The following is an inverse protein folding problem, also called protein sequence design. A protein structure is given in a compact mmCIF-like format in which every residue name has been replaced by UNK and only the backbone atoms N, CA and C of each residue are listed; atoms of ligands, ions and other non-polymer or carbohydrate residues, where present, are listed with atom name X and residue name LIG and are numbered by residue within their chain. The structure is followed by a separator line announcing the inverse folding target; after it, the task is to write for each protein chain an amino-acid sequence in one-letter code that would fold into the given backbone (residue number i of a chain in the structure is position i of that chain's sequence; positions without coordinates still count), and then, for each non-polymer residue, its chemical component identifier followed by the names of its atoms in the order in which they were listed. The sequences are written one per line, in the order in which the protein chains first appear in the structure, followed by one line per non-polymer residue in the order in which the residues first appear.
data_IF_884944362201
#
_entry.id   IF_884944362201
#
_cell.length_a   1.000
_cell.length_b   1.000
_cell.length_c   1.000
_cell.angle_alpha   90.00
_cell.angle_beta   90.00
_cell.angle_gamma   90.00
#
_symmetry.space_group_name_H-M   'P 1'
#
loop_
_entity.id
_entity.type
_entity.pdbx_description
1 polymer ?
#
# COMPACT_ATOMS: atom_id res chain seq x y z
N UNK A 1 -16.40 -0.21 17.90
CA UNK A 1 -15.29 0.15 18.82
C UNK A 1 -14.08 0.89 17.79
N UNK A 2 -13.52 1.94 18.09
CA UNK A 2 -12.80 3.18 17.56
C UNK A 2 -11.23 2.92 18.22
N UNK A 3 -10.41 2.88 17.21
CA UNK A 3 -9.01 2.94 17.57
C UNK A 3 -8.91 4.91 17.46
N UNK A 4 -7.63 4.74 18.45
CA UNK A 4 -7.27 5.80 18.66
C UNK A 4 -5.98 7.04 17.68
N UNK A 5 -6.89 8.04 17.43
CA UNK A 5 -5.69 8.78 16.30
C UNK A 5 -3.68 8.94 16.43
N UNK A 6 -3.04 8.54 15.82
CA UNK A 6 -1.95 8.96 16.44
C UNK A 6 -1.18 10.68 16.50
N UNK A 7 -0.99 11.07 17.16
CA UNK A 7 -0.41 12.47 17.77
C UNK A 7 0.68 13.01 16.60
N UNK A 8 1.71 12.24 16.74
CA UNK A 8 3.03 12.87 16.35
C UNK A 8 4.07 11.30 15.71
N UNK A 9 4.57 11.64 14.69
CA UNK A 9 4.99 10.61 14.27
C UNK A 9 6.66 10.50 14.95
N UNK A 10 7.28 11.43 15.94
CA UNK A 10 8.07 11.38 16.04
C UNK A 10 8.25 10.35 17.46
N UNK A 11 6.86 10.44 18.24
CA UNK A 11 6.87 10.05 19.06
C UNK A 11 5.46 9.17 20.09
N UNK A 12 4.91 9.47 18.92
CA UNK A 12 3.33 8.53 18.98
C UNK A 12 3.40 7.16 17.58
N UNK A 13 3.98 7.42 16.91
CA UNK A 13 4.31 6.43 15.77
C UNK A 13 4.44 5.20 16.22
N UNK A 14 4.18 3.76 16.45
CA UNK A 14 3.73 2.51 16.30
C UNK A 14 5.31 1.76 15.19
N UNK A 15 4.65 2.37 14.05
CA UNK A 15 5.90 1.72 12.99
C UNK A 15 7.29 1.96 13.09
N UNK A 16 7.75 3.41 13.58
CA UNK A 16 8.64 3.99 13.66
C UNK A 16 9.27 3.81 14.72
N UNK A 17 8.61 3.24 15.99
CA UNK A 17 9.27 2.59 17.54
C UNK A 17 9.58 1.48 17.56
N UNK A 18 8.88 1.05 16.57
CA UNK A 18 9.43 -0.65 16.86
C UNK A 18 10.48 -1.25 15.72
N UNK A 19 11.41 -1.74 16.30
CA UNK A 19 12.88 -1.97 15.30
C UNK A 19 12.65 -3.20 15.16
N UNK A 20 12.15 -3.40 13.88
CA UNK A 20 11.82 -4.97 13.38
C UNK A 20 13.00 -5.51 12.46
N UNK A 21 13.66 -4.63 12.11
CA UNK A 21 14.89 -4.54 11.05
C UNK A 21 15.83 -6.07 11.62
N UNK A 22 16.07 -6.68 10.72
CA UNK A 22 16.46 -8.13 11.11
C UNK A 22 16.27 -9.11 12.11
N UNK A 23 14.76 -9.37 12.53
CA UNK A 23 13.75 -10.10 13.06
C UNK A 23 13.40 -11.02 11.45
N UNK A 24 13.25 -12.43 11.78
CA UNK A 24 12.68 -13.27 11.01
C UNK A 24 11.75 -14.15 11.29
N UNK A 25 10.73 -14.80 10.74
CA UNK A 25 9.29 -15.26 11.01
C UNK A 25 9.21 -16.20 12.40
N UNK A 26 10.75 -17.17 12.74
CA UNK A 26 11.38 -17.90 13.93
C UNK A 26 11.36 -16.90 15.14
N UNK A 27 11.96 -15.73 14.68
CA UNK A 27 12.46 -14.58 16.32
C UNK A 27 11.25 -13.69 16.25
N UNK A 28 10.17 -13.63 15.83
CA UNK A 28 9.48 -12.35 15.69
C UNK A 28 8.17 -12.50 17.27
N UNK A 29 8.66 -13.46 17.97
CA UNK A 29 8.51 -13.38 20.03
C UNK A 29 9.37 -12.57 20.03
N UNK A 30 10.48 -12.11 20.15
CA UNK A 30 11.81 -11.36 20.23
C UNK A 30 11.41 -9.99 20.38
N UNK A 31 10.59 -9.67 19.51
CA UNK A 31 10.12 -8.29 18.96
C UNK A 31 9.64 -7.50 20.63
N UNK A 32 10.41 -6.53 20.78
CA UNK A 32 9.48 -6.00 22.12
C UNK A 32 8.64 -4.54 21.14
N UNK A 33 7.41 -4.63 21.68
CA UNK A 33 6.68 -3.45 20.84
C UNK A 33 6.37 -2.85 22.32
N UNK A 34 6.40 -1.56 22.20
CA UNK A 34 6.42 -0.37 22.63
C UNK A 34 4.49 -0.28 23.35
N UNK A 35 4.42 -0.13 24.13
CA UNK A 35 2.87 0.19 24.86
C UNK A 35 2.51 1.73 24.62
N UNK A 36 2.21 1.66 23.67
CA UNK A 36 1.65 3.39 22.95
C UNK A 36 0.09 3.19 23.04
N UNK A 37 -0.21 4.77 23.76
CA UNK A 37 -1.83 5.06 23.54
C UNK A 37 -2.49 5.26 22.32
N UNK A 38 -1.97 5.23 21.35
CA UNK A 38 -2.28 5.33 19.75
C UNK A 38 -2.76 4.23 19.26
N UNK A 39 -1.65 2.94 20.39
CA UNK A 39 -1.49 1.26 19.29
C UNK A 39 -2.27 0.52 20.31
N UNK A 40 -2.73 1.34 21.28
CA UNK A 40 -3.47 0.12 22.58
C UNK A 40 -5.34 -0.29 22.16
N UNK A 41 -5.47 -1.29 22.66
CA UNK A 41 -7.05 -1.46 22.35
C UNK A 41 -7.75 -0.63 22.08
N UNK A 42 -8.52 -1.05 21.00
CA UNK A 42 -9.91 0.40 20.55
C UNK A 42 -10.96 0.64 21.72
N UNK A 43 -11.61 1.91 22.00
CA UNK A 43 -12.62 2.01 23.28
C UNK A 43 -13.69 2.08 22.17
N UNK A 44 -14.44 1.27 23.15
CA UNK A 44 -15.81 1.04 23.14
C UNK A 44 -16.64 2.34 22.58
N UNK A 45 -17.64 2.22 21.32
CA UNK A 45 -18.62 3.01 21.03
C UNK A 45 -19.37 3.12 22.47
N UNK A 46 -19.62 4.70 22.72
CA UNK A 46 -20.70 5.64 23.86
C UNK A 46 -20.86 6.11 23.83
N UNK A 47 -21.83 7.22 24.46
CA UNK A 47 -22.62 8.16 24.26
C UNK A 47 -22.47 9.45 23.24
N UNK A 48 -20.64 9.58 23.57
CA UNK A 48 -18.91 10.52 22.88
C UNK A 48 -19.34 9.74 21.72
N UNK A 49 -18.62 8.78 21.30
CA UNK A 49 -18.37 8.35 20.13
C UNK A 49 -19.79 7.44 19.71
N UNK A 50 -20.31 8.07 18.73
CA UNK A 50 -21.64 6.63 18.10
C UNK A 50 -21.15 6.09 17.21
N UNK A 51 -21.62 4.88 16.83
CA UNK A 51 -21.26 3.82 15.77
C UNK A 51 -21.97 4.31 14.41
N UNK A 52 -20.88 4.44 13.63
CA UNK A 52 -20.86 4.86 12.28
C UNK A 52 -22.15 4.47 11.59
N UNK A 53 -22.65 5.16 11.04
CA UNK A 53 -24.23 4.75 10.19
C UNK A 53 -23.98 4.17 9.28
N UNK A 54 -24.21 3.06 8.24
CA UNK A 54 -23.78 2.49 7.35
C UNK A 54 -24.82 3.63 6.36
N UNK A 55 -23.96 3.84 5.16
CA UNK A 55 -24.79 4.87 4.31
C UNK A 55 -25.61 4.46 3.38
N UNK A 56 -26.74 4.81 3.25
CA UNK A 56 -27.73 4.08 2.66
C UNK A 56 -27.37 3.96 0.90
N UNK A 57 -27.17 4.83 0.34
CA UNK A 57 -26.29 4.73 -1.32
C UNK A 57 -24.95 4.92 -1.13
N UNK A 58 -24.26 4.86 -2.24
CA UNK A 58 -22.79 5.07 -2.79
C UNK A 58 -22.70 6.56 -2.71
N UNK A 59 -23.94 7.24 -3.27
CA UNK A 59 -23.70 8.50 -3.44
C UNK A 59 -23.20 9.20 -1.97
N UNK A 60 -23.78 8.88 -0.79
CA UNK A 60 -23.20 9.76 0.48
C UNK A 60 -22.16 9.12 0.78
N UNK A 61 -21.23 8.63 0.27
CA UNK A 61 -19.28 8.89 0.73
C UNK A 61 -18.84 10.10 0.64
N UNK A 62 -18.60 10.52 1.62
CA UNK A 62 -17.72 11.87 1.12
C UNK A 62 -16.32 11.49 0.62
N UNK A 63 -16.58 11.55 -0.94
CA UNK A 63 -15.10 11.83 -1.55
C UNK A 63 -13.87 12.25 -0.78
N UNK A 64 -13.10 11.48 -0.06
CA UNK A 64 -11.96 12.38 0.10
C UNK A 64 -11.11 12.67 -0.60
N UNK A 65 -10.63 12.54 -2.06
CA UNK A 65 -10.31 12.85 -3.07
C UNK A 65 -10.47 14.68 -3.73
N UNK A 66 -9.80 15.29 -2.95
CA UNK A 66 -9.69 16.90 -3.12
C UNK A 66 -8.71 16.60 -4.34
N UNK A 67 -8.61 16.21 -6.44
CA UNK A 67 -7.84 15.98 -6.99
C UNK A 67 -8.70 15.44 -8.69
N UNK A 68 -9.10 16.02 -9.39
CA UNK A 68 -9.31 15.73 -10.99
C UNK A 68 -10.97 15.23 -11.36
N UNK A 69 -11.00 15.89 -11.96
CA UNK A 69 -12.16 15.89 -12.78
C UNK A 69 -12.45 14.56 -12.92
N UNK A 70 -14.36 15.01 -12.90
CA UNK A 70 -15.76 13.80 -13.32
C UNK A 70 -15.71 13.34 -14.67
N UNK A 71 -15.48 11.83 -14.75
CA UNK A 71 -15.50 11.73 -16.25
C UNK A 71 -17.24 11.41 -16.30
N UNK A 72 -17.77 11.75 -17.68
CA UNK A 72 -19.22 11.83 -17.61
C UNK A 72 -19.34 9.99 -17.82
N UNK A 73 -20.46 9.34 -17.36
CA UNK A 73 -21.00 8.71 -17.39
C UNK A 73 -21.32 7.75 -18.67
N UNK A 74 -20.42 7.67 -19.84
CA UNK A 74 -20.85 7.02 -21.01
C UNK A 74 -19.16 6.21 -21.97
N UNK A 75 -18.56 6.50 -20.77
CA UNK A 75 -17.17 5.02 -21.08
C UNK A 75 -16.95 4.44 -20.53
N UNK A 76 -17.77 3.20 -20.72
CA UNK A 76 -17.43 2.12 -19.82
C UNK A 76 -16.10 1.34 -20.33
N UNK A 77 -15.14 1.92 -19.39
CA UNK A 77 -14.29 1.27 -19.43
C UNK A 77 -13.96 0.33 -18.63
N UNK A 78 -14.37 -1.42 -19.66
CA UNK A 78 -14.30 -2.32 -19.13
C UNK A 78 -12.76 -2.48 -19.37
N UNK A 79 -12.27 -2.48 -18.09
CA UNK A 79 -10.86 -2.58 -17.93
C UNK A 79 -11.26 -4.47 -17.70
N UNK A 80 -10.68 -5.13 -18.81
CA UNK A 80 -10.55 -6.50 -18.79
C UNK A 80 -8.96 -6.95 -17.89
N UNK A 81 -9.33 -6.97 -17.02
CA UNK A 81 -8.01 -7.67 -16.29
C UNK A 81 -7.48 -8.80 -16.98
N UNK A 82 -6.92 -9.19 -17.66
CA UNK A 82 -6.41 -10.09 -18.34
C UNK A 82 -5.81 -11.05 -16.84
N UNK A 83 -6.78 -11.96 -16.51
CA UNK A 83 -6.34 -12.60 -15.20
C UNK A 83 -4.94 -14.03 -16.23
N UNK A 84 -4.00 -13.57 -16.49
CA UNK A 84 -2.74 -13.96 -17.28
C UNK A 84 -2.16 -13.82 -16.08
N UNK A 85 -1.99 -15.08 -15.43
CA UNK A 85 -1.36 -15.79 -14.12
C UNK A 85 -0.22 -16.04 -14.74
N UNK A 86 0.19 -16.14 -15.77
CA UNK A 86 1.79 -16.43 -16.22
C UNK A 86 2.85 -15.31 -16.51
N UNK A 87 3.36 -15.08 -16.03
CA UNK A 87 4.59 -13.72 -15.91
C UNK A 87 4.78 -13.69 -17.63
N UNK A 88 4.32 -11.85 -17.48
CA UNK A 88 4.50 -11.04 -18.60
C UNK A 88 6.03 -10.79 -18.78
N UNK A 89 6.46 -11.45 -19.77
CA UNK A 89 7.51 -10.95 -20.29
C UNK A 89 8.16 -10.27 -21.13
N UNK A 90 8.64 -9.37 -21.40
CA UNK A 90 9.55 -8.02 -22.03
C UNK A 90 10.11 -8.54 -22.89
N UNK A 91 9.89 -8.22 -24.05
CA UNK A 91 10.84 -8.27 -25.09
C UNK A 91 12.08 -6.98 -24.72
N UNK A 92 12.83 -7.53 -25.30
CA UNK A 92 14.31 -6.06 -25.74
C UNK A 92 14.16 -4.99 -25.78
N UNK A 93 13.53 -4.84 -26.99
CA UNK A 93 12.83 -3.63 -26.80
C UNK A 93 12.91 -2.66 -25.83
N UNK A 94 10.97 -2.98 -25.70
CA UNK A 94 10.18 -2.55 -24.10
C UNK A 94 11.21 -2.49 -23.21
N UNK A 95 12.16 -3.49 -22.64
CA UNK A 95 13.26 -3.38 -21.98
C UNK A 95 14.07 -2.26 -21.96
N UNK A 96 14.54 -1.93 -22.91
CA UNK A 96 15.09 -0.99 -23.39
C UNK A 96 14.65 0.53 -23.23
N UNK A 97 13.61 0.71 -23.77
CA UNK A 97 12.23 1.79 -23.02
C UNK A 97 12.28 2.57 -21.47
N UNK A 98 12.04 1.32 -20.76
CA UNK A 98 11.89 1.41 -19.70
C UNK A 98 13.10 1.78 -18.77
N UNK A 99 13.94 1.20 -19.21
CA UNK A 99 15.23 1.78 -19.02
C UNK A 99 15.88 2.94 -19.33
N UNK A 100 15.33 3.50 -20.74
CA UNK A 100 15.06 5.03 -20.72
C UNK A 100 14.41 5.92 -19.84
N UNK A 101 13.46 5.86 -19.69
CA UNK A 101 12.14 6.37 -19.08
C UNK A 101 12.53 6.16 -18.03
N UNK A 102 12.74 5.36 -17.03
CA UNK A 102 13.07 5.74 -15.58
C UNK A 102 14.96 6.18 -15.46
N UNK A 103 15.40 6.54 -16.30
CA UNK A 103 16.94 6.87 -16.17
C UNK A 103 18.11 6.15 -15.57
N UNK A 104 17.11 4.50 -16.15
CA UNK A 104 18.11 3.94 -15.19
C UNK A 104 20.03 3.11 -16.20
N UNK A 105 20.85 3.48 -15.22
CA UNK A 105 22.16 2.88 -15.65
C UNK A 105 22.58 2.10 -16.03
N UNK A 106 22.97 1.80 -17.50
CA UNK A 106 23.37 0.39 -18.20
C UNK A 106 24.10 -0.49 -18.10
N UNK A 107 24.15 -0.94 -16.81
CA UNK A 107 25.62 -2.01 -16.70
C UNK A 107 24.92 -3.25 -16.89
N UNK A 108 25.71 -4.01 -17.59
CA UNK A 108 25.53 -5.53 -18.24
C UNK A 108 25.51 -6.78 -16.94
N UNK A 109 25.66 -5.86 -15.78
CA UNK A 109 25.71 -6.80 -14.46
C UNK A 109 24.42 -6.70 -13.86
N UNK A 110 23.32 -5.35 -13.96
CA UNK A 110 22.33 -5.14 -13.70
C UNK A 110 21.04 -5.52 -14.30
N UNK A 111 21.17 -6.54 -15.21
CA UNK A 111 19.95 -7.09 -16.38
C UNK A 111 19.59 -8.21 -15.65
N UNK A 112 20.02 -8.97 -15.08
CA UNK A 112 19.75 -10.01 -14.57
C UNK A 112 18.99 -10.02 -12.85
N UNK A 113 19.86 -9.00 -11.98
CA UNK A 113 18.93 -8.45 -11.13
C UNK A 113 17.74 -7.77 -11.35
N UNK A 114 17.39 -6.94 -12.22
CA UNK A 114 16.09 -6.49 -12.99
C UNK A 114 15.59 -7.33 -12.96
N UNK A 115 15.49 -8.52 -14.26
CA UNK A 115 14.79 -9.31 -14.36
C UNK A 115 14.19 -9.78 -13.13
N UNK A 116 14.66 -10.10 -12.05
CA UNK A 116 14.47 -10.70 -10.35
C UNK A 116 13.98 -9.78 -10.25
N UNK A 117 14.23 -8.36 -9.84
CA UNK A 117 13.74 -7.37 -9.02
C UNK A 117 12.45 -6.92 -9.74
N UNK A 118 12.50 -6.84 -11.17
CA UNK A 118 10.70 -6.83 -11.46
C UNK A 118 9.44 -7.67 -11.77
N UNK A 119 10.00 -8.62 -11.53
CA UNK A 119 9.50 -9.86 -11.67
C UNK A 119 8.77 -9.95 -10.10
N UNK A 120 9.82 -9.81 -8.72
CA UNK A 120 9.59 -9.88 -7.59
C UNK A 120 8.19 -8.99 -7.37
N UNK A 121 8.43 -7.50 -8.10
CA UNK A 121 7.70 -6.29 -8.01
C UNK A 121 6.29 -6.57 -8.29
N UNK A 122 5.57 -7.46 -9.28
CA UNK A 122 4.86 -7.62 -9.73
C UNK A 122 3.89 -9.02 -9.68
N UNK A 123 4.24 -9.85 -8.55
CA UNK A 123 4.10 -10.70 -7.48
C UNK A 123 3.70 -10.56 -6.14
N UNK A 124 3.70 -9.28 -5.82
CA UNK A 124 2.95 -8.23 -4.46
C UNK A 124 1.99 -7.73 -4.90
#
# INVERSE_FOLDING_TARGET
MVWREQKNHSVDCYFCLCNVKGYNSKWKQAISYPNLQSAIRPIPHGTEIPVPKVPATLEEVPSSDEDGAVPTADEQLTFEFEDDRSPKLFCQGELNDLVRDLNLPKNKAQKQELTFAVSVFLLI
#
